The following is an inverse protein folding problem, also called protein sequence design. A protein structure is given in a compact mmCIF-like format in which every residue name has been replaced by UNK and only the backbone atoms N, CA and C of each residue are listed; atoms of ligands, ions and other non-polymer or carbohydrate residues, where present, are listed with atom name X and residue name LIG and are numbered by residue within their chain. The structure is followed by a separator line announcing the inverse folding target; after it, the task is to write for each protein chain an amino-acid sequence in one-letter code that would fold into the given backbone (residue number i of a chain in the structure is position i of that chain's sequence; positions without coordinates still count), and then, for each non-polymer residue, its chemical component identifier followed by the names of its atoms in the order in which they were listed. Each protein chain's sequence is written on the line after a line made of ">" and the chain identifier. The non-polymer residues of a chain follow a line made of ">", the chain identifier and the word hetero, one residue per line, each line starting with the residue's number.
data_IF_931628769935
#
_entry.id   IF_931628769935
#
_cell.length_a   1.000
_cell.length_b   1.000
_cell.length_c   1.000
_cell.angle_alpha   90.00
_cell.angle_beta   90.00
_cell.angle_gamma   90.00
#
_symmetry.space_group_name_H-M   'P 1'
#
loop_
_entity.id
_entity.type
_entity.pdbx_description
1 polymer ?
#
# COMPACT_ATOMS: atom_id res chain seq x y z
N UNK A 1 -7.20 -31.60 -19.43
CA UNK A 1 -5.99 -32.08 -19.81
C UNK A 1 -5.35 -30.02 -19.81
N UNK A 2 -4.67 -29.76 -18.23
CA UNK A 2 -4.09 -28.07 -18.60
C UNK A 2 -2.58 -28.05 -18.77
N UNK A 3 -1.80 -29.46 -19.08
CA UNK A 3 -0.57 -28.95 -19.99
C UNK A 3 0.04 -28.22 -21.11
N UNK A 4 -1.13 -28.68 -21.85
CA UNK A 4 -1.06 -28.41 -23.68
C UNK A 4 -1.06 -26.53 -23.14
N UNK A 5 -1.68 -25.79 -22.61
CA UNK A 5 -1.48 -24.68 -22.62
C UNK A 5 -0.08 -24.13 -21.76
N UNK A 6 -0.29 -24.51 -20.88
CA UNK A 6 1.55 -24.10 -19.71
C UNK A 6 2.42 -24.22 -21.09
N UNK A 7 2.71 -25.41 -21.66
CA UNK A 7 3.72 -25.58 -22.68
C UNK A 7 4.08 -24.78 -23.76
N UNK A 8 2.54 -24.63 -24.63
CA UNK A 8 2.08 -23.35 -25.55
C UNK A 8 3.10 -22.10 -24.75
N UNK A 9 2.72 -21.43 -23.82
CA UNK A 9 2.96 -20.64 -23.13
C UNK A 9 4.19 -20.29 -23.15
N UNK A 10 4.76 -21.09 -22.19
CA UNK A 10 6.31 -21.17 -22.33
C UNK A 10 7.27 -21.09 -23.77
N UNK A 11 6.60 -21.73 -24.76
CA UNK A 11 7.05 -21.92 -26.20
C UNK A 11 7.05 -20.17 -27.07
N UNK A 12 6.09 -19.80 -26.54
CA UNK A 12 5.94 -18.20 -27.29
C UNK A 12 6.50 -17.04 -26.69
N UNK A 13 6.58 -17.26 -25.01
CA UNK A 13 7.41 -16.51 -24.07
C UNK A 13 8.98 -16.55 -24.63
N UNK A 14 9.50 -17.96 -25.04
CA UNK A 14 11.34 -17.99 -25.96
C UNK A 14 11.24 -17.37 -26.83
N UNK A 15 9.69 -17.18 -27.67
CA UNK A 15 9.68 -17.01 -29.25
C UNK A 15 9.77 -15.25 -29.54
N UNK A 16 8.98 -14.85 -28.26
CA UNK A 16 8.35 -12.85 -28.07
C UNK A 16 9.79 -12.48 -27.60
N UNK A 17 10.99 -13.31 -26.40
CA UNK A 17 11.88 -12.32 -25.53
C UNK A 17 13.16 -13.16 -26.29
N UNK A 18 13.24 -14.14 -26.66
CA UNK A 18 14.45 -15.01 -27.29
C UNK A 18 15.76 -14.61 -28.28
N UNK A 19 16.84 -14.16 -28.18
CA UNK A 19 17.90 -13.58 -29.23
C UNK A 19 18.09 -14.86 -30.18
N UNK A 20 17.82 -14.51 -31.23
CA UNK A 20 17.78 -15.16 -32.23
C UNK A 20 16.99 -15.63 -33.00
N UNK A 21 15.25 -15.13 -32.37
CA UNK A 21 14.26 -15.30 -33.17
C UNK A 21 14.35 -13.63 -34.14
N UNK A 22 13.18 -14.08 -34.99
CA UNK A 22 13.12 -12.60 -35.99
C UNK A 22 12.37 -11.87 -35.63
N UNK A 23 12.19 -10.91 -36.09
CA UNK A 23 11.27 -9.47 -35.64
C UNK A 23 9.96 -9.95 -35.94
N UNK A 24 9.53 -10.24 -36.92
CA UNK A 24 8.69 -11.17 -37.40
C UNK A 24 7.50 -11.84 -36.09
N UNK A 25 8.52 -13.01 -36.25
CA UNK A 25 7.80 -13.95 -35.25
C UNK A 25 8.09 -14.15 -33.97
N UNK A 26 8.73 -12.51 -33.51
CA UNK A 26 8.38 -12.11 -32.53
C UNK A 26 6.92 -11.47 -31.88
N UNK A 27 7.12 -10.47 -33.09
CA UNK A 27 5.61 -9.94 -33.38
C UNK A 27 4.44 -10.80 -33.18
N UNK A 28 4.72 -11.88 -34.13
CA UNK A 28 3.35 -12.64 -33.92
C UNK A 28 3.06 -13.89 -32.45
N UNK A 29 4.55 -14.09 -31.80
CA UNK A 29 4.23 -14.72 -30.67
C UNK A 29 3.59 -13.59 -29.40
N UNK A 30 4.04 -12.20 -29.46
CA UNK A 30 3.97 -11.86 -28.68
C UNK A 30 1.93 -10.99 -28.87
N UNK A 31 1.83 -10.97 -29.91
CA UNK A 31 -0.19 -11.15 -30.36
C UNK A 31 -0.92 -12.15 -29.77
N UNK A 32 -0.35 -13.59 -29.55
CA UNK A 32 -0.90 -14.93 -29.84
C UNK A 32 -0.83 -14.98 -28.00
N UNK A 33 0.17 -14.92 -27.46
CA UNK A 33 0.35 -14.52 -26.12
C UNK A 33 -0.83 -13.42 -25.35
N UNK A 34 -1.17 -12.52 -25.80
CA UNK A 34 -1.94 -11.84 -25.65
C UNK A 34 -3.38 -12.24 -26.03
N UNK A 35 -4.02 -12.95 -27.07
CA UNK A 35 -4.94 -13.82 -27.09
C UNK A 35 -5.01 -14.56 -26.05
N UNK A 36 -4.07 -15.47 -25.80
CA UNK A 36 -4.34 -16.55 -24.75
C UNK A 36 -4.51 -16.05 -23.19
N UNK A 37 -4.16 -14.54 -22.52
CA UNK A 37 -4.50 -14.09 -21.81
C UNK A 37 -5.79 -12.99 -21.48
N UNK A 38 -6.55 -12.83 -22.81
CA UNK A 38 -7.44 -12.42 -22.99
C UNK A 38 -8.50 -13.74 -22.42
N UNK A 39 -8.35 -14.93 -23.13
CA UNK A 39 -8.69 -16.21 -23.01
C UNK A 39 -8.79 -16.92 -21.30
N UNK A 40 -7.81 -16.37 -21.07
CA UNK A 40 -7.49 -16.94 -19.30
C UNK A 40 -8.35 -16.37 -18.36
N UNK A 41 -8.90 -14.57 -18.47
CA UNK A 41 -9.18 -13.85 -17.82
C UNK A 41 -10.99 -14.35 -17.88
N UNK A 42 -11.46 -14.91 -19.01
CA UNK A 42 -12.63 -15.10 -19.87
C UNK A 42 -13.07 -16.31 -19.01
N UNK A 43 -12.13 -17.22 -18.97
CA UNK A 43 -12.14 -19.19 -18.05
C UNK A 43 -12.41 -18.52 -16.58
N UNK A 44 -11.89 -17.30 -16.19
CA UNK A 44 -12.20 -17.84 -14.61
C UNK A 44 -13.34 -17.93 -14.10
N UNK A 45 -14.07 -18.67 -14.14
CA UNK A 45 -15.17 -19.13 -13.31
C UNK A 45 -15.55 -18.37 -12.13
N UNK A 46 -16.68 -16.93 -12.64
CA UNK A 46 -17.64 -16.46 -11.69
C UNK A 46 -17.48 -16.80 -10.14
N UNK A 47 -16.64 -17.48 -9.46
CA UNK A 47 -16.43 -17.74 -7.96
C UNK A 47 -16.90 -16.22 -7.25
N UNK A 48 -18.09 -16.47 -7.14
CA UNK A 48 -18.69 -15.61 -5.57
C UNK A 48 -18.20 -13.97 -5.63
N UNK A 49 -18.19 -13.05 -6.46
CA UNK A 49 -18.25 -11.89 -6.26
C UNK A 49 -20.08 -11.56 -6.04
N UNK A 50 -20.55 -11.60 -4.96
CA UNK A 50 -21.64 -11.42 -4.40
C UNK A 50 -22.00 -10.43 -4.59
N UNK A 51 -23.13 -9.95 -5.73
CA UNK A 51 -23.51 -8.89 -5.85
C UNK A 51 -24.08 -8.20 -4.37
N UNK A 52 -23.92 -6.95 -3.54
CA UNK A 52 -24.68 -6.28 -2.53
C UNK A 52 -25.26 -5.58 -3.69
N UNK A 53 -26.85 -6.33 -4.09
CA UNK A 53 -27.80 -5.63 -4.53
C UNK A 53 -28.63 -5.29 -3.44
N UNK A 54 -28.22 -3.77 -2.93
CA UNK A 54 -29.39 -2.71 -2.44
C UNK A 54 -29.64 -1.55 -2.56
N UNK A 55 -30.39 -0.97 -3.49
CA UNK A 55 -31.12 0.36 -3.21
C UNK A 55 -30.93 0.85 -4.72
N UNK A 56 -31.32 1.03 -5.80
CA UNK A 56 -31.44 1.55 -6.58
C UNK A 56 -32.85 2.05 -6.55
N UNK A 57 -33.21 3.56 -6.10
CA UNK A 57 -34.38 4.22 -5.79
C UNK A 57 -33.83 5.31 -7.48
N UNK A 58 -35.14 5.13 -8.35
CA UNK A 58 -34.70 5.44 -9.34
C UNK A 58 -35.69 7.09 -9.47
N UNK A 59 -35.54 8.14 -10.10
CA UNK A 59 -35.60 9.24 -10.33
C UNK A 59 -35.64 9.93 -11.52
N UNK A 60 -36.42 9.52 -12.02
CA UNK A 60 -36.50 10.20 -13.86
C UNK A 60 -37.33 11.64 -13.88
N UNK A 61 -36.33 12.92 -14.50
CA UNK A 61 -37.06 13.90 -15.26
C UNK A 61 -35.70 14.60 -14.83
N UNK A 62 -34.93 15.63 -15.66
CA UNK A 62 -35.26 15.93 -17.30
C UNK A 62 -34.19 16.18 -17.94
N UNK A 63 -34.28 15.74 -19.74
CA UNK A 63 -34.47 16.60 -20.77
C UNK A 63 -33.37 17.92 -20.89
N UNK A 64 -33.06 18.11 -21.84
CA UNK A 64 -32.22 19.36 -22.69
C UNK A 64 -30.80 19.43 -22.77
N UNK A 65 -29.98 19.41 -23.15
CA UNK A 65 -30.31 19.89 -24.81
C UNK A 65 -29.06 19.85 -25.18
N UNK A 66 -29.09 19.34 -26.99
CA UNK A 66 -28.32 19.81 -28.04
C UNK A 66 -28.22 20.86 -28.32
N UNK A 67 -26.71 21.68 -27.95
CA UNK A 67 -26.40 22.14 -29.17
C UNK A 67 -24.10 21.88 -29.18
N UNK A 68 -24.43 21.49 -30.57
CA UNK A 68 -24.14 22.38 -32.06
C UNK A 68 -23.33 23.50 -32.08
N UNK A 69 -22.14 23.36 -31.99
CA UNK A 69 -20.96 24.94 -33.00
C UNK A 69 -20.68 25.54 -32.05
N UNK A 70 -18.77 25.73 -32.56
CA UNK A 70 -18.64 26.84 -32.09
C UNK A 70 -16.62 26.96 -31.89
N UNK A 71 -16.03 26.51 -33.36
CA UNK A 71 -14.84 26.56 -33.38
C UNK A 71 -14.69 28.45 -33.12
N UNK A 72 -14.16 28.69 -32.44
CA UNK A 72 -13.46 30.42 -32.33
C UNK A 72 -12.41 30.53 -31.42
N UNK A 73 -10.85 30.39 -31.90
CA UNK A 73 -9.42 30.44 -31.14
C UNK A 73 -8.66 31.83 -31.07
N UNK A 74 -9.53 32.70 -31.23
CA UNK A 74 -8.72 34.53 -30.95
C UNK A 74 -9.53 35.98 -30.26
N UNK A 75 -10.43 35.09 -29.00
CA UNK A 75 -10.89 36.40 -27.98
C UNK A 75 -10.04 36.50 -26.84
N UNK A 76 -9.15 36.57 -26.97
CA UNK A 76 -8.40 37.57 -26.54
C UNK A 76 -9.27 38.61 -25.00
N UNK A 77 -8.42 38.76 -24.05
CA UNK A 77 -7.76 39.60 -23.44
C UNK A 77 -8.04 40.69 -22.92
N UNK A 78 -8.05 40.67 -21.45
CA UNK A 78 -8.51 41.98 -20.68
C UNK A 78 -10.05 41.84 -19.87
N UNK A 79 -10.42 41.85 -18.89
CA UNK A 79 -11.36 42.56 -18.56
C UNK A 79 -11.27 42.41 -16.60
N UNK A 80 -10.94 43.43 -15.87
CA UNK A 80 -10.74 42.99 -14.85
C UNK A 80 -11.85 43.95 -14.04
N UNK A 81 -12.58 42.91 -12.96
CA UNK A 81 -13.27 43.63 -11.98
C UNK A 81 -15.24 43.18 -11.88
N UNK A 82 -15.93 43.62 -11.11
CA UNK A 82 -15.67 43.76 -9.48
C UNK A 82 -16.11 42.91 -8.43
N UNK A 83 -16.13 43.40 -7.55
CA UNK A 83 -16.04 42.64 -6.21
C UNK A 83 -17.51 41.79 -5.81
N UNK A 84 -17.44 40.92 -4.61
CA UNK A 84 -18.02 40.39 -3.88
C UNK A 84 -19.79 39.68 -4.53
N UNK A 85 -19.76 38.61 -4.52
CA UNK A 85 -20.99 37.81 -3.97
C UNK A 85 -20.26 36.17 -3.36
N UNK A 86 -20.19 36.75 -2.24
CA UNK A 86 -19.83 35.59 -1.17
C UNK A 86 -21.33 34.54 -0.72
N UNK A 87 -21.23 33.54 -1.08
CA UNK A 87 -22.55 32.70 -1.00
C UNK A 87 -23.13 32.63 0.52
N UNK A 88 -24.32 32.98 0.67
CA UNK A 88 -24.82 33.02 1.69
C UNK A 88 -24.80 31.33 2.45
N UNK A 89 -24.43 31.30 3.42
CA UNK A 89 -24.37 30.14 4.28
C UNK A 89 -25.79 30.11 4.86
N UNK A 90 -26.24 28.83 4.09
CA UNK A 90 -27.93 28.59 4.72
C UNK A 90 -28.16 27.69 5.95
N UNK A 91 -28.58 28.39 6.93
CA UNK A 91 -28.64 27.74 8.60
C UNK A 91 -29.63 26.31 7.87
N UNK A 92 -28.72 25.58 8.11
CA UNK A 92 -29.31 24.34 8.11
C UNK A 92 -30.14 23.71 9.43
N UNK A 93 -31.56 23.29 9.36
CA UNK A 93 -32.33 22.77 10.48
C UNK A 93 -31.50 21.85 11.30
N UNK A 94 -31.68 22.53 12.53
CA UNK A 94 -30.93 21.85 13.67
C UNK A 94 -31.08 20.23 13.88
N UNK A 95 -30.07 19.50 14.14
CA UNK A 95 -30.23 18.44 14.34
C UNK A 95 -30.62 17.56 15.25
N UNK A 96 -32.12 16.74 14.73
CA UNK A 96 -32.48 15.70 16.04
C UNK A 96 -31.72 15.21 16.89
N UNK A 97 -31.84 15.08 17.97
CA UNK A 97 -31.22 14.13 18.58
C UNK A 97 -31.19 12.57 18.63
N UNK A 98 -30.21 11.79 18.13
CA UNK A 98 -30.99 10.51 17.58
C UNK A 98 -30.52 9.77 19.69
N UNK A 99 -31.63 8.66 19.30
CA UNK A 99 -32.21 7.83 20.29
C UNK A 99 -30.72 7.16 20.77
N UNK A 100 -30.69 7.24 22.40
CA UNK A 100 -29.60 6.74 23.26
C UNK A 100 -30.48 5.44 23.18
N UNK A 101 -29.15 4.18 22.81
CA UNK A 101 -29.81 2.59 22.78
C UNK A 101 -29.19 2.61 24.52
N UNK A 102 -29.75 1.98 25.21
CA UNK A 102 -29.42 1.59 26.54
C UNK A 102 -28.33 0.60 26.61
N UNK A 103 -27.44 1.00 27.73
CA UNK A 103 -25.88 -0.16 27.68
C UNK A 103 -26.76 -1.37 28.15
N UNK A 104 -25.81 -2.24 28.23
CA UNK A 104 -26.22 -3.90 28.24
C UNK A 104 -25.33 -3.74 29.61
N UNK A 105 -26.42 -4.34 30.63
CA UNK A 105 -26.18 -4.65 32.07
C UNK A 105 -25.16 -5.62 31.76
N UNK A 106 -24.37 -5.31 32.63
CA UNK A 106 -23.32 -6.64 33.00
C UNK A 106 -24.42 -7.08 34.44
N UNK A 107 -24.66 -8.28 34.18
CA UNK A 107 -25.10 -9.51 35.26
C UNK A 107 -24.22 -10.37 35.64
N UNK A 108 -23.60 -9.99 37.22
CA UNK A 108 -22.68 -10.70 37.66
C UNK A 108 -23.94 -11.85 38.43
N UNK A 109 -23.43 -12.64 38.07
CA UNK A 109 -24.40 -14.36 39.01
C UNK A 109 -23.18 -14.87 39.25
N UNK A 110 -23.11 -15.13 40.51
CA UNK A 110 -22.70 -15.89 41.34
C UNK A 110 -23.83 -17.41 41.59
N UNK A 111 -23.02 -18.77 41.24
CA UNK A 111 -23.65 -19.44 42.81
C UNK A 111 -23.79 -21.28 41.88
N UNK A 112 -23.19 -21.91 42.90
CA UNK A 112 -23.74 -23.42 42.63
C UNK A 112 -23.15 -24.47 42.06
N UNK A 113 -21.81 -25.29 42.61
CA UNK A 113 -21.55 -27.07 42.13
C UNK A 113 -22.88 -27.44 43.01
N UNK A 114 -22.82 -28.75 42.81
CA UNK A 114 -22.05 -29.93 42.45
C UNK A 114 -22.98 -31.17 41.44
N UNK A 115 -21.84 -32.28 41.17
CA UNK A 115 -21.99 -33.16 40.69
C UNK A 115 -23.21 -34.30 40.46
N UNK A 116 -23.59 -35.52 39.96
CA UNK A 116 -22.54 -36.39 39.43
C UNK A 116 -22.51 -37.09 38.45
N UNK A 117 -21.70 -38.03 37.68
CA UNK A 117 -21.61 -39.81 37.11
C UNK A 117 -22.56 -40.18 35.75
N UNK A 118 -21.54 -40.70 35.15
CA UNK A 118 -20.73 -41.93 34.89
C UNK A 118 -20.69 -42.01 32.84
N UNK A 119 -18.94 -42.77 32.72
CA UNK A 119 -18.70 -43.24 31.35
C UNK A 119 -17.64 -42.76 30.88
N UNK A 120 -16.13 -43.66 31.92
CA UNK A 120 -15.10 -44.51 31.11
C UNK A 120 -14.28 -43.91 30.28
N UNK A 121 -13.00 -43.80 31.00
CA UNK A 121 -11.71 -44.05 30.28
C UNK A 121 -11.24 -43.61 28.97
N UNK A 122 -10.73 -42.42 28.96
CA UNK A 122 -9.21 -42.09 28.60
C UNK A 122 -8.36 -41.30 29.61
N UNK A 123 -7.85 -42.31 30.22
CA UNK A 123 -6.63 -41.92 31.64
C UNK A 123 -5.31 -41.40 30.51
N UNK A 124 -5.34 -40.29 30.69
CA UNK A 124 -3.46 -39.93 29.81
C UNK A 124 -3.19 -38.27 31.12
N UNK A 125 -3.14 -38.49 32.27
CA UNK A 125 -2.28 -37.16 33.03
C UNK A 125 -0.90 -37.19 31.98
N UNK A 126 -1.32 -35.91 31.48
CA UNK A 126 0.53 -34.93 31.65
C UNK A 126 -0.45 -33.23 31.62
N UNK A 127 -0.18 -33.07 32.89
CA UNK A 127 -0.17 -31.69 33.71
C UNK A 127 1.07 -31.53 33.47
N UNK A 128 1.16 -30.46 32.25
CA UNK A 128 2.10 -29.52 32.38
C UNK A 128 1.96 -28.81 31.40
N UNK A 129 1.12 -27.60 31.65
CA UNK A 129 1.46 -26.36 30.34
C UNK A 129 0.75 -24.93 31.11
N UNK A 130 1.31 -24.63 32.37
CA UNK A 130 0.75 -23.41 32.78
C UNK A 130 1.82 -22.74 33.63
N UNK A 131 3.32 -22.82 33.28
CA UNK A 131 4.28 -22.05 33.47
C UNK A 131 5.33 -21.11 31.98
N UNK A 132 4.92 -22.08 31.12
CA UNK A 132 5.28 -21.70 29.62
C UNK A 132 5.05 -19.93 28.85
N UNK A 133 3.51 -19.68 29.67
CA UNK A 133 3.22 -18.82 29.27
C UNK A 133 3.72 -17.06 29.49
N UNK A 134 4.44 -17.13 30.59
CA UNK A 134 4.96 -16.12 31.15
C UNK A 134 6.22 -15.46 30.76
N UNK A 135 6.76 -16.76 29.95
CA UNK A 135 8.24 -16.06 29.32
C UNK A 135 8.40 -15.78 27.86
N UNK A 136 7.43 -16.62 27.49
CA UNK A 136 7.28 -16.38 25.39
C UNK A 136 6.92 -15.50 25.16
N UNK A 137 6.18 -14.11 25.78
CA UNK A 137 5.87 -12.86 25.12
C UNK A 137 6.72 -11.66 24.85
N UNK A 138 8.22 -12.06 25.72
CA UNK A 138 9.29 -10.98 25.89
C UNK A 138 10.41 -11.49 24.75
N UNK A 139 10.38 -12.82 24.18
CA UNK A 139 11.52 -13.18 23.18
C UNK A 139 10.89 -13.54 21.49
N UNK A 140 9.59 -12.72 21.61
CA UNK A 140 9.12 -12.72 20.33
C UNK A 140 9.43 -11.37 19.09
N UNK A 141 10.21 -10.35 19.96
CA UNK A 141 11.19 -8.91 19.24
C UNK A 141 12.21 -9.13 19.30
N UNK A 142 13.34 -10.74 19.64
CA UNK A 142 15.11 -10.19 19.44
C UNK A 142 15.71 -11.26 18.87
N UNK A 143 14.62 -11.41 17.46
CA UNK A 143 15.63 -12.04 16.32
C UNK A 143 16.28 -10.74 15.30
N UNK A 144 17.40 -10.96 15.56
CA UNK A 144 18.48 -10.23 14.74
C UNK A 144 19.98 -9.03 15.47
N UNK A 145 19.48 -8.72 16.55
CA UNK A 145 20.91 -8.30 17.16
C UNK A 145 21.89 -9.04 17.62
N UNK A 146 22.63 -9.67 16.70
CA UNK A 146 24.27 -9.91 17.27
C UNK A 146 24.84 -8.59 17.45
N UNK A 147 24.92 -8.18 18.74
CA UNK A 147 25.80 -7.38 19.38
C UNK A 147 27.19 -7.66 18.97
N UNK A 148 27.60 -7.29 17.99
CA UNK A 148 29.12 -6.98 17.50
C UNK A 148 29.76 -6.57 18.52
N UNK A 149 30.67 -7.08 19.44
CA UNK A 149 31.30 -6.07 21.04
C UNK A 149 31.86 -4.86 19.72
N UNK A 150 31.37 -4.02 19.91
CA UNK A 150 31.55 -2.46 19.87
C UNK A 150 32.83 -1.83 20.15
N UNK A 151 34.04 -1.52 19.26
CA UNK A 151 35.08 -1.39 19.68
C UNK A 151 35.15 0.33 19.99
N UNK A 152 36.07 0.74 20.11
CA UNK A 152 35.49 1.94 21.05
C UNK A 152 35.17 2.99 20.33
N UNK A 153 33.99 3.73 20.31
CA UNK A 153 32.83 4.53 20.16
C UNK A 153 33.36 5.12 18.61
N UNK A 154 32.75 4.16 17.60
CA UNK A 154 32.70 4.79 16.68
C UNK A 154 31.68 5.55 16.27
N UNK A 155 31.80 7.07 16.02
CA UNK A 155 30.46 8.11 16.46
C UNK A 155 29.44 7.79 15.80
N UNK A 156 28.71 7.36 16.65
CA UNK A 156 27.03 6.88 16.56
C UNK A 156 26.59 7.84 15.10
N UNK A 157 25.15 7.29 14.67
CA UNK A 157 24.95 7.81 12.77
C UNK A 157 24.43 9.57 13.19
N UNK A 158 25.45 10.29 12.70
CA UNK A 158 25.15 11.31 12.39
C UNK A 158 23.28 12.08 12.22
N UNK A 159 22.38 12.48 13.48
CA UNK A 159 21.37 12.86 12.84
C UNK A 159 21.35 14.22 12.15
N UNK A 160 20.68 14.58 11.20
CA UNK A 160 20.44 15.90 10.74
C UNK A 160 18.70 16.25 10.81
N UNK A 161 18.61 17.22 11.36
CA UNK A 161 17.22 18.23 11.51
C UNK A 161 16.64 17.94 9.81
N UNK A 162 15.32 17.14 9.78
CA UNK A 162 14.48 17.05 8.49
C UNK A 162 14.24 18.53 7.52
N UNK A 163 14.52 19.64 8.76
CA UNK A 163 14.06 21.01 7.83
C UNK A 163 15.64 21.56 7.05
N UNK A 164 16.56 20.65 7.51
CA UNK A 164 18.13 21.33 7.32
C UNK A 164 18.63 20.13 6.32
N UNK A 165 17.86 19.40 5.56
CA UNK A 165 18.43 17.97 4.52
C UNK A 165 17.99 18.45 3.08
N UNK A 166 18.53 18.27 1.81
CA UNK A 166 18.30 18.98 0.92
C UNK A 166 16.92 18.16 -0.20
N UNK A 167 17.18 16.85 0.60
CA UNK A 167 15.96 15.39 0.18
C UNK A 167 14.51 16.21 -0.16
N UNK A 168 13.91 17.48 0.84
CA UNK A 168 12.56 17.50 1.41
C UNK A 168 12.50 18.24 -0.12
N UNK A 169 13.43 18.90 -1.12
CA UNK A 169 13.02 19.52 -2.20
C UNK A 169 11.95 19.02 -2.75
N UNK A 170 12.05 17.59 -3.22
CA UNK A 170 10.84 17.27 -3.87
C UNK A 170 9.53 17.14 -3.20
N UNK A 171 9.51 17.64 -2.14
CA UNK A 171 7.62 18.12 -1.78
C UNK A 171 7.37 19.46 -2.52
N UNK A 172 8.32 20.41 -2.56
CA UNK A 172 7.98 21.62 -3.39
C UNK A 172 7.28 21.31 -4.48
N UNK A 173 7.38 20.34 -5.60
CA UNK A 173 6.74 20.31 -6.71
C UNK A 173 5.49 19.46 -6.31
N UNK A 174 4.41 20.49 -7.12
CA UNK A 174 3.15 19.97 -7.53
C UNK A 174 3.17 18.12 -7.64
N UNK A 175 2.05 17.67 -6.78
CA UNK A 175 1.75 16.06 -6.71
C UNK A 175 1.15 15.43 -7.76
N UNK A 176 1.76 14.23 -9.01
CA UNK A 176 1.02 13.65 -9.93
C UNK A 176 0.66 12.41 -9.88
N UNK A 177 -0.33 12.51 -10.34
CA UNK A 177 -1.86 11.08 -10.36
C UNK A 177 -0.41 9.74 -9.90
N UNK A 178 0.77 9.71 -10.54
CA UNK A 178 1.91 8.66 -10.42
C UNK A 178 2.89 8.52 -9.39
N UNK A 179 2.54 9.64 -8.39
CA UNK A 179 2.96 9.83 -7.19
C UNK A 179 2.38 9.14 -5.84
N UNK A 180 0.88 9.00 -6.45
CA UNK A 180 0.09 7.67 -4.89
C UNK A 180 0.07 6.51 -5.38
N UNK A 181 0.85 5.63 -4.71
CA UNK A 181 0.81 4.08 -5.14
C UNK A 181 -0.26 3.81 -4.25
N UNK A 182 -1.02 2.78 -5.31
CA UNK A 182 -2.41 2.74 -5.42
C UNK A 182 -2.45 1.39 -4.03
N UNK A 183 -1.13 0.92 -3.46
CA UNK A 183 -1.79 0.16 -2.26
C UNK A 183 -1.38 0.74 -1.18
N UNK A 184 -1.24 2.46 -1.04
CA UNK A 184 -1.54 2.94 0.12
C UNK A 184 -2.43 4.08 -0.03
N UNK A 185 -2.88 4.15 -1.12
CA UNK A 185 -3.90 5.23 -1.20
C UNK A 185 -4.86 4.97 -0.04
N UNK A 186 -5.51 5.78 0.85
CA UNK A 186 -6.20 5.89 1.58
C UNK A 186 -5.77 5.34 3.09
N UNK A 187 -4.43 5.15 3.21
CA UNK A 187 -3.55 4.43 4.67
C UNK A 187 -3.39 6.10 5.21
N UNK A 188 -4.47 5.99 6.41
CA UNK A 188 -4.32 7.34 7.40
C UNK A 188 -3.25 7.40 8.15
N UNK A 189 -2.44 6.76 7.86
CA UNK A 189 -0.60 6.79 8.25
C UNK A 189 0.37 7.90 7.97
N UNK A 190 -0.70 7.92 6.69
CA UNK A 190 0.45 9.36 5.58
C UNK A 190 -0.81 10.05 5.46
N UNK A 191 -0.02 11.72 4.95
CA UNK A 191 -0.77 12.78 4.59
C UNK A 191 -0.68 12.40 2.93
N UNK A 192 -1.77 12.29 2.01
CA UNK A 192 -1.96 11.58 0.90
C UNK A 192 -1.93 12.51 -0.29
N UNK A 193 -1.68 13.74 0.22
CA UNK A 193 -1.06 15.10 -0.94
C UNK A 193 0.22 15.18 -0.82
N UNK A 194 0.52 14.42 0.30
CA UNK A 194 2.44 14.25 0.16
C UNK A 194 3.47 14.17 -0.55
N UNK A 195 2.28 12.56 -1.41
CA UNK A 195 3.72 11.65 -2.18
C UNK A 195 3.99 12.35 -3.09
N UNK A 196 5.19 11.63 -3.20
CA UNK A 196 6.21 11.82 -4.26
C UNK A 196 7.31 10.51 -4.64
N UNK A 197 7.02 10.36 -6.07
CA UNK A 197 7.69 9.06 -6.68
C UNK A 197 9.06 9.76 -6.75
N UNK A 198 9.80 8.92 -6.09
CA UNK A 198 11.56 8.88 -6.27
C UNK A 198 11.84 8.24 -6.94
N UNK A 199 11.45 7.20 -7.74
CA UNK A 199 12.14 5.87 -8.28
C UNK A 199 11.33 4.98 -8.92
N UNK A 200 11.80 4.82 -9.80
CA UNK A 200 10.89 3.27 -10.70
C UNK A 200 11.62 2.66 -11.37
N UNK A 201 11.46 1.34 -11.31
CA UNK A 201 12.25 0.12 -12.03
C UNK A 201 11.46 -0.37 -12.80
N UNK A 202 11.93 -0.49 -13.79
CA UNK A 202 11.73 -1.63 -14.98
C UNK A 202 10.54 -3.06 -14.37
N UNK A 203 10.85 -3.79 -13.70
CA UNK A 203 9.65 -4.85 -12.69
C UNK A 203 8.58 -3.95 -12.20
N UNK A 204 8.37 -2.78 -12.20
CA UNK A 204 7.08 -2.45 -11.28
C UNK A 204 7.56 -1.74 -10.42
N UNK A 205 8.53 -1.82 -9.52
CA UNK A 205 9.05 -1.65 -8.19
C UNK A 205 8.87 -0.26 -8.05
N UNK A 206 8.07 0.77 -7.63
CA UNK A 206 8.44 2.02 -6.99
C UNK A 206 8.85 2.10 -5.81
N UNK A 207 9.66 3.50 -5.47
CA UNK A 207 9.96 4.20 -4.29
C UNK A 207 9.27 5.69 -5.07
N UNK A 208 8.69 5.87 -3.29
CA UNK A 208 8.42 6.87 -2.97
C UNK A 208 8.76 7.26 -1.77
N UNK A 209 8.41 9.40 -1.48
CA UNK A 209 9.02 9.86 -0.21
C UNK A 209 7.18 10.15 0.12
N UNK A 210 7.03 10.52 1.30
CA UNK A 210 5.53 11.17 1.92
C UNK A 210 5.88 11.31 3.07
N UNK A 211 4.80 12.62 3.82
CA UNK A 211 4.74 13.04 5.14
C UNK A 211 4.55 11.69 6.19
N UNK A 212 4.21 11.63 7.49
CA UNK A 212 3.29 11.08 8.25
C UNK A 212 2.30 12.08 8.14
N UNK A 213 1.12 11.58 8.21
CA UNK A 213 -0.24 12.36 9.04
C UNK A 213 -0.20 13.46 9.96
N UNK A 214 0.90 13.67 10.51
CA UNK A 214 1.54 14.61 11.75
C UNK A 214 2.54 15.95 11.11
N UNK A 215 2.67 15.22 9.87
CA UNK A 215 3.52 16.53 9.07
C UNK A 215 5.10 16.67 9.30
N UNK A 216 5.06 15.86 10.48
CA UNK A 216 6.63 16.03 11.28
C UNK A 216 7.55 15.44 10.72
N UNK A 217 7.31 14.44 10.51
CA UNK A 217 7.90 12.72 9.82
C UNK A 217 7.88 12.64 8.70
N UNK A 218 9.05 12.37 7.79
CA UNK A 218 9.25 11.73 6.49
C UNK A 218 9.47 10.56 6.06
N UNK A 219 8.36 9.71 5.65
CA UNK A 219 8.52 8.17 4.97
C UNK A 219 9.35 8.05 3.60
N UNK A 220 10.05 7.18 3.72
CA UNK A 220 10.29 6.60 2.49
C UNK A 220 9.28 5.16 2.37
N UNK A 221 8.79 4.88 0.97
CA UNK A 221 7.95 3.99 1.09
C UNK A 221 8.37 3.42 -0.34
N UNK A 222 9.06 1.79 -0.22
CA UNK A 222 8.64 0.83 -1.13
C UNK A 222 7.52 0.03 -1.50
N UNK A 223 7.24 0.12 -2.70
CA UNK A 223 5.76 -0.23 -3.32
C UNK A 223 6.18 -1.51 -4.48
N UNK A 224 5.84 -2.05 -4.17
CA UNK A 224 6.38 -3.67 -4.87
C UNK A 224 4.67 -4.54 -5.45
N UNK A 225 4.57 -4.43 -6.70
CA UNK A 225 3.57 -4.64 -7.44
C UNK A 225 2.79 -5.99 -6.77
N UNK A 226 1.79 -5.91 -6.69
CA UNK A 226 0.83 -7.01 -6.33
C UNK A 226 1.26 -8.05 -4.43
N UNK A 227 1.98 -7.16 -4.01
CA UNK A 227 2.54 -7.34 -2.91
C UNK A 227 2.47 -6.32 -2.01
N UNK A 228 3.00 -6.98 -0.61
CA UNK A 228 3.51 -5.99 0.49
C UNK A 228 4.12 -4.57 0.23
N UNK A 229 3.49 -3.53 0.96
CA UNK A 229 4.04 -2.02 0.97
C UNK A 229 5.08 -1.92 1.86
N UNK A 230 6.01 -1.81 1.85
CA UNK A 230 7.22 -1.29 3.63
C UNK A 230 7.55 -0.04 3.48
N UNK A 231 7.38 1.15 4.79
CA UNK A 231 7.81 2.20 5.03
C UNK A 231 8.82 2.17 6.03
N UNK A 232 9.68 3.39 6.20
CA UNK A 232 10.82 3.69 6.69
C UNK A 232 10.11 4.94 7.36
N UNK A 233 10.40 5.93 8.40
CA UNK A 233 10.21 6.53 8.86
C UNK A 233 10.99 7.52 9.16
N UNK A 234 11.89 8.62 9.68
CA UNK A 234 12.10 9.78 10.40
C UNK A 234 11.33 9.83 12.06
N UNK A 235 12.34 9.74 12.84
CA UNK A 235 11.86 9.71 14.42
C UNK A 235 12.40 11.34 14.91
N UNK A 236 11.97 11.64 15.35
CA UNK A 236 11.72 13.17 15.86
C UNK A 236 12.29 14.25 15.24
N UNK A 237 11.75 13.98 13.97
CA UNK A 237 11.90 15.19 13.31
C UNK A 237 13.74 14.86 12.77
N UNK A 238 14.23 13.43 12.69
CA UNK A 238 15.42 13.49 12.18
C UNK A 238 15.59 12.66 11.26
N UNK A 239 16.91 12.93 10.26
CA UNK A 239 16.93 12.19 9.08
C UNK A 239 17.90 11.75 9.26
N UNK A 240 18.48 10.22 9.19
CA UNK A 240 19.64 9.88 9.29
C UNK A 240 20.62 10.11 8.57
N UNK A 241 21.81 10.54 8.46
CA UNK A 241 23.04 11.18 7.68
C UNK A 241 23.47 10.19 6.95
N UNK A 242 23.45 8.61 6.82
CA UNK A 242 23.72 7.56 5.92
C UNK A 242 22.86 7.19 5.10
N UNK A 243 21.57 8.12 5.15
CA UNK A 243 20.60 8.06 4.91
C UNK A 243 19.07 7.12 5.48
N UNK A 244 18.06 7.14 4.74
CA UNK A 244 16.93 6.41 5.56
C UNK A 244 16.51 5.56 4.62
N UNK A 245 16.80 4.04 5.16
CA UNK A 245 16.98 2.72 4.26
C UNK A 245 15.64 2.02 4.88
N UNK A 246 15.41 1.00 3.72
CA UNK A 246 13.91 0.38 4.14
C UNK A 246 14.65 -1.08 3.08
N UNK A 247 13.99 -2.54 3.94
CA UNK A 247 13.95 -3.25 2.95
C UNK A 247 12.34 -3.86 3.04
N UNK A 248 12.09 -4.55 1.73
CA UNK A 248 10.75 -4.66 1.38
C UNK A 248 10.99 -6.08 0.95
N UNK A 249 9.90 -7.41 0.99
CA UNK A 249 10.40 -8.77 0.74
C UNK A 249 9.10 -8.46 -0.12
N UNK A 250 9.43 -8.87 -1.38
CA UNK A 250 8.26 -9.66 -2.57
C UNK A 250 7.91 -10.98 -2.18
N UNK A 251 7.18 -11.70 -3.12
CA UNK A 251 6.90 -13.06 -3.68
C UNK A 251 8.30 -13.65 -4.03
N UNK A 252 8.28 -14.75 -3.87
CA UNK A 252 9.37 -15.46 -3.94
C UNK A 252 11.11 -15.28 -3.48
N UNK A 253 11.09 -15.18 -2.28
CA UNK A 253 12.59 -14.32 -2.03
C UNK A 253 13.10 -13.35 -2.89
N UNK A 254 12.00 -13.03 -2.87
CA UNK A 254 12.98 -11.50 -3.48
C UNK A 254 13.01 -10.10 -2.66
N UNK A 255 13.98 -9.75 -2.17
CA UNK A 255 13.87 -8.12 -1.44
C UNK A 255 14.50 -7.45 -2.30
N UNK A 256 14.06 -6.03 -1.40
CA UNK A 256 13.75 -4.69 -2.22
C UNK A 256 14.73 -3.89 -1.13
N UNK A 257 15.95 -3.43 -1.37
CA UNK A 257 16.26 -2.55 -0.19
C UNK A 257 16.44 -0.89 -1.43
N UNK A 258 15.79 -0.04 -0.50
CA UNK A 258 15.41 1.71 -0.90
C UNK A 258 16.55 2.39 0.07
N UNK A 259 17.38 3.18 -0.16
CA UNK A 259 17.95 4.13 0.64
C UNK A 259 17.95 5.46 0.24
N UNK A 260 16.88 6.23 0.93
CA UNK A 260 16.99 7.65 0.86
C UNK A 260 18.14 8.51 0.99
N UNK A 261 18.88 8.94 0.73
CA UNK A 261 19.86 10.23 1.06
C UNK A 261 19.76 11.39 1.95
N UNK A 262 20.15 12.11 2.19
CA UNK A 262 20.00 13.38 2.94
C UNK A 262 20.41 14.50 1.71
N UNK A 263 21.14 14.24 0.76
CA UNK A 263 21.58 15.27 -0.57
C UNK A 263 19.66 14.77 -1.73
N UNK A 264 19.70 14.10 -1.52
CA UNK A 264 18.02 13.39 -2.39
C UNK A 264 18.47 12.58 -3.08
N UNK A 265 19.55 11.93 -3.08
CA UNK A 265 19.42 11.01 -4.03
C UNK A 265 18.77 9.67 -3.76
N UNK A 266 18.25 9.01 -4.13
CA UNK A 266 17.72 7.31 -4.11
C UNK A 266 18.56 6.25 -4.60
N UNK A 267 18.72 5.19 -3.83
CA UNK A 267 19.74 4.07 -4.74
C UNK A 267 18.11 2.45 -4.22
N UNK A 268 18.47 2.23 -5.10
CA UNK A 268 17.42 0.87 -5.03
C UNK A 268 17.92 -0.57 -5.80
N UNK A 269 18.38 -1.31 -4.57
CA UNK A 269 19.39 -2.72 -4.50
C UNK A 269 17.98 -3.45 -4.10
N UNK A 270 18.81 -4.72 -5.01
CA UNK A 270 18.30 -6.52 -4.67
C UNK A 270 19.29 -6.70 -3.97
N UNK A 271 18.33 -6.60 -2.85
CA UNK A 271 20.09 -7.47 -1.94
C UNK A 271 20.20 -9.05 -2.41
N UNK A 272 21.79 -9.03 -2.90
CA UNK A 272 22.18 -10.34 -3.83
C UNK A 272 20.97 -11.33 -3.35
N UNK A 273 20.79 -12.56 -3.64
CA UNK A 273 20.07 -14.00 -3.01
C UNK A 273 21.85 -14.13 -2.54
N UNK A 274 22.02 -14.27 -1.63
CA UNK A 274 23.62 -14.97 -0.65
C UNK A 274 22.58 -16.09 -0.76
N UNK A 275 23.04 -17.00 -1.75
CA UNK A 275 23.12 -18.64 -1.79
C UNK A 275 23.36 -19.50 -1.22
#
# INVERSE_FOLDING_TARGET
>A
MPHRDDERIALLQRLAYGAGTSDVERASAAAELALLRDGATASAPAMFHRPSAMGASANPAATTTTAAGGDDPFALLFRPGPEAHRPRVGDGPAAEPAPRLPAPATDSAAGATPSPAVGSLVRWIVTTAAVSLAVGVIAGWSFGARVVPVGPEAGGPSMIPVSDIPALVVFDRPQVPEDVPASVAGDPTYDPTTFRLLASRVDGVTVHAARAAGGDDVCVIVAVPDTVTASACTSDRRFPGDGLSIEARGTGRTAYAATWHPSGEVTVNLPGATG
#
